data_IF_456649498015
#
_entry.id   IF_456649498015
#
_cell.length_a   1.000
_cell.length_b   1.000
_cell.length_c   1.000
_cell.angle_alpha   90.00
_cell.angle_beta   90.00
_cell.angle_gamma   90.00
#
_symmetry.space_group_name_H-M   'P 1'
#
loop_
_entity.id
_entity.type
_entity.pdbx_description
1 polymer ?
#
# COMPACT_ATOMS: atom_id res chain seq x y z
N UNK A 1 -11.25 -4.11 -1.71
CA UNK A 1 -9.94 -4.96 -1.50
C UNK A 1 -10.03 -5.83 -0.18
N UNK A 2 -11.24 -6.61 -0.45
CA UNK A 2 -11.23 -7.94 0.59
C UNK A 2 -11.51 -8.64 0.27
N UNK A 3 -11.99 -9.29 -0.68
CA UNK A 3 -12.43 -11.15 -1.55
C UNK A 3 -11.31 -11.81 -1.43
N UNK A 4 -10.15 -11.18 -1.51
CA UNK A 4 -9.06 -12.53 -1.61
C UNK A 4 -7.61 -12.31 -0.30
N UNK A 5 -8.12 -11.06 0.62
CA UNK A 5 -7.25 -10.34 1.79
C UNK A 5 -6.54 -12.52 2.41
N UNK A 6 -7.56 -13.08 2.54
CA UNK A 6 -6.98 -14.18 3.28
C UNK A 6 -5.70 -15.37 2.66
N UNK A 7 -6.26 -14.80 1.14
CA UNK A 7 -5.05 -15.92 0.67
C UNK A 7 -3.65 -14.28 0.04
N UNK A 8 -3.58 -13.29 0.27
CA UNK A 8 -2.75 -12.89 -0.55
C UNK A 8 -1.86 -12.25 1.36
N UNK A 9 -2.42 -12.97 2.17
CA UNK A 9 -2.01 -12.99 3.59
C UNK A 9 -1.25 -14.11 3.85
N UNK A 10 -1.66 -15.22 3.65
CA UNK A 10 -1.30 -16.75 4.09
C UNK A 10 0.16 -16.58 2.81
N UNK A 11 -0.07 -15.94 1.64
CA UNK A 11 0.67 -16.01 0.23
C UNK A 11 2.30 -15.04 1.01
N UNK A 12 1.52 -13.59 1.73
CA UNK A 12 3.11 -12.49 2.59
C UNK A 12 3.26 -13.37 3.13
N UNK A 13 2.94 -14.10 4.16
CA UNK A 13 3.70 -14.69 5.53
C UNK A 13 4.36 -15.89 5.07
N UNK A 14 4.03 -16.84 4.62
CA UNK A 14 4.65 -18.01 3.68
C UNK A 14 6.14 -17.49 3.05
N UNK A 15 5.84 -16.13 2.37
CA UNK A 15 7.50 -16.03 1.52
C UNK A 15 8.02 -15.01 2.30
N UNK A 16 8.01 -14.76 3.74
CA UNK A 16 8.94 -13.75 4.68
C UNK A 16 8.54 -12.58 4.57
N UNK A 17 6.99 -12.04 4.49
CA UNK A 17 6.32 -10.83 4.54
C UNK A 17 5.32 -11.05 5.28
N UNK A 18 4.53 -9.67 5.33
CA UNK A 18 3.79 -9.51 6.58
C UNK A 18 2.31 -9.11 6.05
N UNK A 19 1.26 -9.85 7.11
CA UNK A 19 0.02 -9.46 6.55
C UNK A 19 -0.27 -8.12 6.52
N UNK A 20 -1.50 -8.01 4.97
CA UNK A 20 -1.91 -7.07 5.15
C UNK A 20 -2.50 -6.45 6.56
N UNK A 21 -2.74 -4.82 6.08
CA UNK A 21 -3.23 -3.97 7.34
C UNK A 21 -3.68 -2.77 6.45
N UNK A 22 -5.34 -2.74 7.04
CA UNK A 22 -6.18 -1.47 6.64
C UNK A 22 -5.63 -0.23 7.20
N UNK A 23 -4.58 0.22 6.19
CA UNK A 23 -3.83 1.61 6.48
C UNK A 23 -3.22 1.94 5.29
N UNK A 24 -2.48 3.33 5.08
CA UNK A 24 -2.53 4.08 3.92
C UNK A 24 -0.85 3.33 3.47
N UNK A 25 -0.76 3.31 2.21
CA UNK A 25 0.58 2.88 1.70
C UNK A 25 1.20 4.14 0.47
N UNK A 26 1.86 4.17 0.48
CA UNK A 26 2.75 4.89 -0.83
C UNK A 26 2.79 4.08 -1.96
N UNK A 27 2.50 4.84 -3.12
CA UNK A 27 2.71 4.27 -4.38
C UNK A 27 3.81 4.73 -4.71
N UNK A 28 4.29 4.18 -5.66
CA UNK A 28 5.93 4.84 -6.97
C UNK A 28 5.03 5.55 -7.60
N UNK A 29 4.37 6.17 -7.76
CA UNK A 29 3.58 7.38 -9.00
C UNK A 29 3.71 8.70 -8.19
N UNK A 30 4.05 9.35 -8.61
CA UNK A 30 4.59 10.78 -8.46
C UNK A 30 3.48 11.73 -9.04
N UNK A 31 2.91 12.50 -8.51
CA UNK A 31 1.66 13.54 -8.28
C UNK A 31 2.41 15.23 -9.16
N UNK A 32 3.77 14.85 -8.24
CA UNK A 32 4.33 16.90 -8.73
C UNK A 32 5.38 16.91 -7.88
N UNK A 33 6.22 17.65 -7.81
CA UNK A 33 7.75 17.64 -7.06
C UNK A 33 7.62 17.68 -5.85
N UNK A 34 6.73 17.98 -5.36
CA UNK A 34 6.77 17.77 -3.64
C UNK A 34 5.38 16.57 -3.08
N UNK A 35 4.97 15.83 -4.19
CA UNK A 35 3.48 15.21 -3.53
C UNK A 35 3.61 14.08 -4.73
N UNK A 36 3.70 12.49 -4.26
CA UNK A 36 2.87 11.55 -4.61
C UNK A 36 1.80 10.98 -3.93
N UNK A 37 1.41 9.86 -4.85
CA UNK A 37 0.18 8.83 -4.54
C UNK A 37 0.56 7.99 -3.84
N UNK A 38 -0.65 8.22 -2.70
CA UNK A 38 -0.97 6.96 -2.11
C UNK A 38 -1.82 6.06 -1.80
N UNK A 39 -2.38 4.85 -1.43
CA UNK A 39 -3.77 4.22 -1.26
C UNK A 39 -4.23 4.40 -0.04
N UNK A 40 -5.09 4.57 0.15
CA UNK A 40 -6.06 4.85 1.78
C UNK A 40 -6.74 3.62 1.89
N UNK A 41 -6.76 2.64 2.60
CA UNK A 41 -7.44 1.36 3.07
C UNK A 41 -8.23 1.72 3.77
N UNK A 42 -8.41 2.07 4.74
CA UNK A 42 -9.51 2.58 6.03
C UNK A 42 -10.53 3.36 5.40
N UNK A 43 -10.58 4.29 4.30
CA UNK A 43 -11.76 5.08 3.56
C UNK A 43 -12.17 4.36 2.49
N UNK A 44 -12.12 2.90 1.79
CA UNK A 44 -12.54 2.20 0.93
C UNK A 44 -11.72 2.19 -0.17
N UNK A 45 -10.24 2.06 0.44
CA UNK A 45 -9.39 1.79 -0.88
C UNK A 45 -9.35 2.90 -1.83
N UNK A 46 -9.33 4.00 -1.46
CA UNK A 46 -9.47 5.61 -2.57
C UNK A 46 -8.02 5.65 -2.75
N UNK A 47 -7.64 6.30 -4.04
CA UNK A 47 -6.42 7.34 -4.43
C UNK A 47 -6.18 8.40 -3.57
N UNK A 48 -5.05 8.80 -3.04
CA UNK A 48 -4.94 10.37 -2.52
C UNK A 48 -3.51 11.08 -2.69
N UNK A 49 -3.61 11.97 -2.86
CA UNK A 49 -2.02 12.74 -2.44
C UNK A 49 -1.96 13.39 -1.58
N UNK A 50 -0.68 13.01 -1.54
CA UNK A 50 0.17 13.86 0.19
C UNK A 50 1.43 14.04 -0.32
N UNK A 51 2.02 14.90 0.91
CA UNK A 51 3.47 15.57 0.46
C UNK A 51 4.11 14.22 0.69
N UNK A 52 5.35 14.28 0.08
CA UNK A 52 6.84 13.20 0.32
C UNK A 52 7.57 13.16 1.54
N UNK A 53 7.33 14.01 2.25
CA UNK A 53 7.55 14.04 3.57
C UNK A 53 7.09 13.84 4.27
N UNK A 54 5.73 13.02 4.58
CA UNK A 54 4.66 12.40 5.09
C UNK A 54 5.02 10.80 5.37
N UNK A 55 4.76 10.81 6.77
CA UNK A 55 5.17 8.88 7.18
C UNK A 55 4.14 8.38 6.63
N UNK A 56 4.22 7.68 5.64
CA UNK A 56 3.50 6.20 5.39
C UNK A 56 4.30 4.96 5.51
N UNK A 57 3.14 3.62 5.43
CA UNK A 57 3.89 2.34 4.98
C UNK A 57 4.32 2.19 3.41
N UNK A 58 4.97 1.11 3.37
CA UNK A 58 5.64 1.09 2.21
C UNK A 58 5.28 -0.68 2.33
N UNK A 59 5.07 -1.45 0.88
CA UNK A 59 4.72 -2.77 0.97
C UNK A 59 5.29 -2.44 -0.63
N UNK A 60 6.38 -3.61 -0.64
CA UNK A 60 7.05 -3.59 -2.24
C UNK A 60 6.33 -4.51 -2.80
N UNK A 61 6.29 -4.32 -4.28
CA UNK A 61 6.07 -5.69 -4.96
C UNK A 61 7.26 -6.14 -5.73
N UNK A 62 7.50 -7.26 -5.91
CA UNK A 62 8.43 -7.73 -6.97
C UNK A 62 7.35 -9.46 -7.81
N UNK A 63 7.62 -8.74 -8.99
CA UNK A 63 7.13 -10.26 -10.41
C UNK A 63 8.20 -10.50 -10.75
N UNK A 64 8.27 -11.68 -10.77
CA UNK A 64 9.14 -12.84 -11.22
C UNK A 64 8.73 -13.13 -12.91
#
# INVERSE_FOLDING_TARGET
>A
MYQNIATIDAKATTNGGSSFVSTSFWSSTEDSNNYAWFQDYPTGSNLYVSYKNYILRIRAIRAF
#
